data_IF_099774076346
#
_entry.id   IF_099774076346
#
_cell.length_a   1.000
_cell.length_b   1.000
_cell.length_c   1.000
_cell.angle_alpha   90.00
_cell.angle_beta   90.00
_cell.angle_gamma   90.00
#
_symmetry.space_group_name_H-M   'P 1'
#
loop_
_entity.id
_entity.type
_entity.pdbx_description
1 polymer ?
#
# COMPACT_ATOMS: atom_id res chain seq x y z
N UNK A 1 1.40 -31.03 -107.04
CA UNK A 1 1.73 -30.66 -105.53
C UNK A 1 1.30 -28.95 -105.20
N UNK A 2 1.23 -29.40 -103.80
CA UNK A 2 0.67 -28.06 -103.44
C UNK A 2 1.69 -26.85 -103.46
N UNK A 3 1.43 -25.73 -103.54
CA UNK A 3 2.39 -24.99 -103.61
C UNK A 3 2.90 -24.33 -102.57
N UNK A 4 4.59 -24.27 -102.82
CA UNK A 4 5.41 -23.90 -101.26
C UNK A 4 4.97 -21.81 -100.63
N UNK A 5 4.78 -22.21 -99.18
CA UNK A 5 4.67 -20.58 -98.75
C UNK A 5 5.88 -19.88 -99.13
N UNK A 6 5.25 -18.81 -99.48
CA UNK A 6 5.82 -17.63 -99.90
C UNK A 6 7.27 -17.09 -98.42
N UNK A 7 8.29 -17.02 -98.49
CA UNK A 7 9.09 -16.17 -97.50
C UNK A 7 8.65 -15.24 -97.20
N UNK A 8 8.20 -14.24 -98.02
CA UNK A 8 7.35 -12.66 -98.25
C UNK A 8 6.41 -12.90 -97.42
N UNK A 9 5.41 -13.79 -97.09
CA UNK A 9 3.68 -13.74 -96.60
C UNK A 9 3.93 -13.75 -95.04
N UNK A 10 5.30 -13.18 -94.33
CA UNK A 10 5.42 -13.56 -92.78
C UNK A 10 4.25 -12.45 -92.19
N UNK A 11 4.64 -11.22 -92.78
CA UNK A 11 4.00 -10.18 -92.35
C UNK A 11 2.41 -9.91 -92.23
N UNK A 12 1.81 -10.96 -93.16
CA UNK A 12 0.23 -10.98 -93.51
C UNK A 12 -0.19 -12.10 -92.46
N UNK A 13 0.47 -13.55 -91.78
CA UNK A 13 0.82 -14.44 -91.14
C UNK A 13 0.50 -14.06 -89.60
N UNK A 14 1.34 -12.99 -89.30
CA UNK A 14 1.50 -12.33 -88.25
C UNK A 14 1.37 -10.76 -87.76
N UNK A 15 0.58 -10.10 -88.80
CA UNK A 15 0.27 -8.90 -88.61
C UNK A 15 -1.09 -9.37 -87.72
N UNK A 16 -1.16 -9.18 -86.31
CA UNK A 16 -2.12 -9.70 -85.52
C UNK A 16 -3.71 -8.46 -85.83
N UNK A 17 -4.37 -9.04 -86.33
CA UNK A 17 -5.31 -8.27 -86.20
C UNK A 17 -5.89 -7.32 -85.23
N UNK A 18 -5.32 -5.78 -85.36
CA UNK A 18 -5.95 -4.90 -84.70
C UNK A 18 -7.75 -4.94 -84.26
N UNK A 19 -7.69 -5.67 -83.09
CA UNK A 19 -9.24 -5.82 -82.88
C UNK A 19 -9.49 -4.41 -82.32
N UNK A 20 -10.49 -3.80 -83.63
CA UNK A 20 -11.17 -2.44 -83.48
C UNK A 20 -11.89 -3.30 -81.99
N UNK A 21 -11.62 -2.24 -80.63
CA UNK A 21 -11.97 -2.35 -79.41
C UNK A 21 -13.82 -1.46 -79.60
N UNK A 22 -14.59 -1.94 -79.53
CA UNK A 22 -16.08 -1.48 -79.66
C UNK A 22 -16.33 -0.26 -78.64
N UNK A 23 -17.56 0.72 -79.19
CA UNK A 23 -18.01 1.14 -77.66
C UNK A 23 -18.57 0.54 -76.66
N UNK A 24 -18.96 -0.57 -76.53
CA UNK A 24 -19.27 -1.64 -75.86
C UNK A 24 -18.47 -2.34 -74.75
N UNK A 25 -16.66 -2.15 -75.38
CA UNK A 25 -15.78 -2.63 -74.26
C UNK A 25 -15.85 -1.32 -73.80
N UNK A 26 -15.70 -0.09 -73.85
CA UNK A 26 -15.51 0.78 -73.09
C UNK A 26 -16.47 1.05 -72.38
N UNK A 27 -17.47 1.05 -72.51
CA UNK A 27 -18.60 1.16 -71.29
C UNK A 27 -18.40 -0.05 -70.23
N UNK A 28 -18.36 -1.28 -71.12
CA UNK A 28 -17.94 -2.60 -69.89
C UNK A 28 -16.54 -1.98 -68.90
N UNK A 29 -15.65 -1.10 -69.55
CA UNK A 29 -14.29 -1.09 -68.77
C UNK A 29 -15.13 0.19 -67.97
N UNK A 30 -15.09 0.84 -68.22
CA UNK A 30 -15.71 2.36 -67.16
C UNK A 30 -16.57 1.87 -66.34
N UNK A 31 -17.89 0.59 -66.78
CA UNK A 31 -18.71 -0.08 -65.24
C UNK A 31 -17.87 -0.43 -64.25
N UNK A 32 -17.67 -1.45 -64.28
CA UNK A 32 -15.92 -2.54 -63.78
C UNK A 32 -15.11 -1.18 -62.91
N UNK A 33 -14.72 -0.28 -63.42
CA UNK A 33 -13.75 0.93 -63.03
C UNK A 33 -14.87 1.62 -62.17
N UNK A 34 -15.85 1.85 -62.37
CA UNK A 34 -16.63 2.97 -61.19
C UNK A 34 -17.29 1.86 -60.17
N UNK A 35 -17.65 0.54 -60.17
CA UNK A 35 -17.82 -0.46 -59.66
C UNK A 35 -16.30 -0.60 -58.46
N UNK A 36 -15.22 -0.60 -59.38
CA UNK A 36 -13.94 -0.91 -58.05
C UNK A 36 -13.90 0.28 -57.61
N UNK A 37 -13.59 1.53 -57.81
CA UNK A 37 -13.66 3.19 -57.30
C UNK A 37 -14.54 2.85 -55.86
N UNK A 38 -15.69 2.99 -56.43
CA UNK A 38 -16.74 2.47 -55.17
C UNK A 38 -17.19 1.59 -54.35
N UNK A 39 -16.43 0.67 -54.42
CA UNK A 39 -16.27 -0.34 -53.48
C UNK A 39 -15.11 0.15 -52.72
N UNK A 40 -13.44 0.89 -52.96
CA UNK A 40 -12.96 1.16 -52.75
C UNK A 40 -12.92 2.65 -51.92
N UNK A 41 -13.78 3.49 -52.13
CA UNK A 41 -14.24 4.49 -51.27
C UNK A 41 -14.94 3.54 -49.73
N UNK A 42 -15.73 3.29 -50.08
CA UNK A 42 -16.74 2.13 -49.13
C UNK A 42 -15.49 1.22 -48.35
N UNK A 43 -14.77 1.15 -48.42
CA UNK A 43 -13.80 0.16 -47.66
C UNK A 43 -12.41 1.03 -46.59
N UNK A 44 -12.53 1.95 -47.03
CA UNK A 44 -11.37 2.78 -46.83
C UNK A 44 -12.05 3.48 -44.84
N UNK A 45 -13.31 3.83 -45.06
CA UNK A 45 -13.84 4.14 -43.64
C UNK A 45 -13.93 3.47 -42.78
N UNK A 46 -14.50 1.98 -43.21
CA UNK A 46 -13.95 0.80 -42.23
C UNK A 46 -13.09 0.08 -42.09
N UNK A 47 -12.18 0.10 -42.23
CA UNK A 47 -10.92 0.01 -42.18
C UNK A 47 -10.24 1.01 -41.27
N UNK A 48 -10.18 2.23 -41.01
CA UNK A 48 -10.07 2.87 -40.23
C UNK A 48 -10.50 2.84 -38.71
N UNK A 49 -12.34 2.78 -38.49
CA UNK A 49 -12.72 2.25 -37.91
C UNK A 49 -12.44 0.67 -36.89
N UNK A 50 -11.70 -0.21 -38.08
CA UNK A 50 -11.31 -1.07 -37.19
C UNK A 50 -9.80 -0.95 -36.39
N UNK A 51 -8.85 -0.49 -37.18
CA UNK A 51 -8.06 0.12 -36.24
C UNK A 51 -7.57 0.79 -35.65
N UNK A 52 -9.03 1.46 -35.34
CA UNK A 52 -9.16 2.53 -33.77
C UNK A 52 -9.74 1.70 -32.75
N UNK A 53 -11.05 1.08 -32.80
CA UNK A 53 -11.48 -0.29 -31.74
C UNK A 53 -10.77 -0.91 -31.60
N UNK A 54 -9.37 -1.35 -32.22
CA UNK A 54 -8.45 -2.28 -31.54
C UNK A 54 -7.08 -1.31 -31.35
N UNK A 55 -7.03 -0.39 -31.35
CA UNK A 55 -6.01 0.89 -30.06
C UNK A 55 -6.38 0.95 -28.97
N UNK A 56 -8.06 1.03 -28.94
CA UNK A 56 -8.56 0.86 -27.29
C UNK A 56 -8.79 0.13 -26.42
N UNK A 57 -8.36 -1.01 -27.36
CA UNK A 57 -9.12 -2.10 -26.56
C UNK A 57 -7.78 -2.76 -26.02
N UNK A 58 -6.22 -2.35 -26.55
CA UNK A 58 -5.10 -2.79 -26.50
C UNK A 58 -4.33 -2.33 -25.07
N UNK A 59 -4.53 -1.24 -25.36
CA UNK A 59 -4.19 -0.14 -24.08
C UNK A 59 -4.47 -0.43 -22.75
N UNK A 60 -5.57 -1.01 -22.36
CA UNK A 60 -6.04 -0.93 -20.91
C UNK A 60 -5.41 -2.67 -20.57
N UNK A 61 -5.14 -3.39 -21.14
CA UNK A 61 -4.77 -4.81 -21.12
C UNK A 61 -3.27 -4.71 -20.47
N UNK A 62 -2.49 -3.91 -21.26
CA UNK A 62 -1.22 -3.60 -20.91
C UNK A 62 -0.82 -3.00 -19.68
N UNK A 63 -1.78 -2.22 -19.37
CA UNK A 63 -1.44 -1.65 -17.95
C UNK A 63 -1.82 -2.53 -16.92
N UNK A 64 -3.12 -3.25 -17.03
CA UNK A 64 -3.41 -4.19 -15.95
C UNK A 64 -2.62 -5.48 -15.77
N UNK A 65 -1.74 -5.66 -16.98
CA UNK A 65 -0.02 -6.75 -17.05
C UNK A 65 1.10 -5.96 -16.27
N UNK A 66 1.56 -4.56 -16.39
CA UNK A 66 2.19 -4.21 -15.75
C UNK A 66 2.03 -4.25 -14.25
N UNK A 67 0.67 -3.97 -14.12
CA UNK A 67 0.72 -3.56 -12.43
C UNK A 67 0.37 -4.71 -12.12
N UNK A 68 -0.04 -6.12 -12.77
CA UNK A 68 0.41 -7.04 -11.94
C UNK A 68 1.51 -7.75 -11.53
N UNK A 69 2.55 -7.79 -12.73
CA UNK A 69 4.01 -7.68 -12.91
C UNK A 69 4.86 -6.82 -11.55
N UNK A 70 4.47 -5.82 -11.47
CA UNK A 70 4.83 -4.32 -10.31
C UNK A 70 4.42 -5.27 -8.93
N UNK A 71 2.90 -5.29 -8.69
CA UNK A 71 2.61 -6.21 -7.78
C UNK A 71 3.42 -7.31 -7.23
N UNK A 72 3.43 -8.25 -7.94
CA UNK A 72 4.12 -9.70 -7.97
C UNK A 72 5.43 -9.44 -7.49
N UNK A 73 6.13 -8.30 -8.07
CA UNK A 73 8.03 -8.04 -7.24
C UNK A 73 7.44 -7.45 -6.21
N UNK A 74 6.51 -6.73 -5.90
CA UNK A 74 6.99 -5.95 -4.79
C UNK A 74 6.49 -6.83 -3.93
N UNK A 75 5.45 -7.99 -3.82
CA UNK A 75 5.06 -9.09 -2.45
C UNK A 75 6.67 -9.63 -2.22
N UNK A 76 7.50 -10.17 -3.26
CA UNK A 76 8.38 -11.38 -3.70
C UNK A 76 9.77 -10.44 -2.71
N UNK A 77 9.74 -8.83 -3.03
CA UNK A 77 10.57 -8.14 -2.10
C UNK A 77 10.34 -8.02 -0.43
N UNK A 78 8.96 -7.68 -0.58
CA UNK A 78 8.61 -7.97 0.82
C UNK A 78 8.72 -9.04 1.81
N UNK A 79 8.66 -10.35 0.93
CA UNK A 79 8.97 -11.84 1.87
C UNK A 79 10.10 -11.99 2.06
N UNK A 80 11.28 -11.90 1.16
CA UNK A 80 12.72 -11.85 0.97
C UNK A 80 13.46 -11.14 2.28
N UNK A 81 12.51 -10.14 2.90
CA UNK A 81 13.10 -9.05 3.78
C UNK A 81 13.10 -9.55 5.12
N UNK A 82 11.61 -10.47 5.33
CA UNK A 82 11.30 -10.93 6.47
C UNK A 82 12.01 -11.95 6.90
N UNK A 83 13.18 -12.75 6.24
CA UNK A 83 14.15 -13.86 6.25
C UNK A 83 15.93 -13.44 7.39
N UNK A 84 15.94 -12.31 6.80
CA UNK A 84 16.61 -11.66 8.33
C UNK A 84 16.58 -12.05 9.65
N UNK A 85 16.33 -13.09 10.34
CA UNK A 85 15.92 -13.46 12.01
C UNK A 85 17.59 -12.43 12.50
N UNK A 86 16.82 -11.62 13.47
CA UNK A 86 18.18 -10.95 13.62
C UNK A 86 18.73 -11.86 14.85
N UNK A 87 20.02 -11.91 14.64
CA UNK A 87 20.97 -12.70 16.02
C UNK A 87 20.10 -11.76 17.70
N UNK A 88 20.01 -12.83 18.56
CA UNK A 88 19.47 -11.94 19.65
C UNK A 88 20.99 -11.23 19.60
N UNK A 89 20.76 -9.81 19.94
CA UNK A 89 21.49 -9.08 20.59
C UNK A 89 21.32 -9.28 22.14
N UNK A 90 22.00 -9.87 23.20
CA UNK A 90 21.41 -9.87 24.34
C UNK A 90 21.26 -8.45 24.73
N UNK A 91 19.73 -8.64 25.18
CA UNK A 91 19.21 -7.41 25.78
C UNK A 91 20.25 -6.92 26.94
N UNK A 92 20.39 -5.43 26.95
CA UNK A 92 20.98 -4.90 28.10
C UNK A 92 20.06 -5.63 29.46
N UNK A 93 20.68 -5.86 30.45
CA UNK A 93 19.86 -6.66 31.56
C UNK A 93 19.42 -5.18 32.06
N UNK A 94 17.87 -5.04 32.42
CA UNK A 94 17.39 -3.72 32.41
C UNK A 94 17.67 -3.69 34.34
N UNK A 95 18.89 -2.84 34.54
CA UNK A 95 19.32 -2.19 36.08
C UNK A 95 17.82 -1.83 36.53
N UNK A 96 17.07 -2.48 37.09
CA UNK A 96 15.96 -1.93 38.37
C UNK A 96 15.90 -0.33 38.68
N UNK A 97 15.14 0.56 37.61
CA UNK A 97 14.83 1.90 38.59
C UNK A 97 15.56 1.89 40.09
N UNK A 98 16.51 2.62 40.74
CA UNK A 98 17.00 3.12 41.98
C UNK A 98 15.77 3.28 42.85
N UNK A 99 16.07 2.78 44.09
CA UNK A 99 14.88 3.08 45.35
C UNK A 99 15.37 4.16 45.90
N UNK A 100 14.36 5.45 45.51
CA UNK A 100 15.00 6.79 46.10
C UNK A 100 14.80 6.93 47.68
N UNK A 101 13.90 6.21 48.06
CA UNK A 101 13.22 5.75 49.59
C UNK A 101 11.85 4.76 49.39
N UNK A 102 11.26 5.02 50.93
CA UNK A 102 10.16 4.25 51.18
C UNK A 102 9.06 4.91 51.44
N UNK A 103 7.82 4.78 51.51
CA UNK A 103 6.69 5.40 51.84
C UNK A 103 5.27 4.31 52.18
N UNK A 104 4.70 5.44 52.91
CA UNK A 104 3.25 4.30 53.19
C UNK A 104 2.42 5.37 52.67
N UNK A 105 1.26 5.20 52.46
CA UNK A 105 0.19 5.69 51.69
C UNK A 105 -0.93 6.39 52.81
N UNK A 106 -0.47 7.54 53.05
CA UNK A 106 -1.55 8.08 54.49
C UNK A 106 -2.70 8.20 54.04
N UNK A 107 -3.24 8.80 52.86
CA UNK A 107 -4.13 9.35 52.24
C UNK A 107 -4.46 8.53 51.03
N UNK A 108 -5.34 7.98 51.02
CA UNK A 108 -6.23 7.12 49.65
C UNK A 108 -6.28 7.68 48.06
N UNK A 109 -5.77 7.76 47.05
CA UNK A 109 -5.99 8.59 45.64
C UNK A 109 -5.54 7.53 44.58
N UNK A 110 -5.50 8.51 43.53
CA UNK A 110 -5.40 8.35 42.20
C UNK A 110 -4.07 7.74 41.79
N UNK A 111 -3.21 6.72 41.47
CA UNK A 111 -2.52 6.36 40.75
C UNK A 111 -2.09 6.30 39.26
N UNK A 112 -1.27 7.22 38.60
CA UNK A 112 -1.69 7.80 37.62
C UNK A 112 -0.44 6.84 36.37
N UNK A 113 -0.48 7.47 35.01
CA UNK A 113 0.19 6.46 34.19
C UNK A 113 1.91 8.10 33.85
N UNK A 114 1.35 9.45 34.67
CA UNK A 114 1.62 10.51 34.29
C UNK A 114 1.27 11.74 35.27
N UNK A 115 2.41 12.09 35.67
CA UNK A 115 1.92 13.12 36.94
C UNK A 115 1.39 14.52 36.65
N UNK A 116 0.21 14.55 36.16
CA UNK A 116 -1.02 14.82 35.51
C UNK A 116 -2.14 14.72 35.78
N UNK A 117 -3.15 15.73 36.83
CA UNK A 117 -4.62 15.60 36.95
C UNK A 117 -5.06 15.54 35.71
N UNK A 118 -5.73 14.21 35.33
CA UNK A 118 -6.66 14.19 34.04
C UNK A 118 -7.55 12.37 34.38
N UNK A 119 -8.39 12.41 33.90
CA UNK A 119 -9.36 11.24 33.98
C UNK A 119 -8.48 10.14 33.20
N UNK A 120 -7.72 10.19 32.27
CA UNK A 120 -7.38 9.35 31.13
C UNK A 120 -5.48 8.83 31.95
N UNK A 121 -5.36 9.65 32.59
CA UNK A 121 -4.03 9.10 33.39
C UNK A 121 -4.12 8.33 34.10
N UNK A 122 -5.37 8.08 35.41
CA UNK A 122 -5.80 7.22 36.40
C UNK A 122 -5.58 5.09 36.04
N UNK A 123 -4.57 5.04 36.34
CA UNK A 123 -4.27 3.83 36.00
C UNK A 123 -5.07 2.76 37.05
N UNK A 124 -5.53 2.93 38.10
CA UNK A 124 -5.99 2.55 39.80
C UNK A 124 -6.48 3.57 40.50
N UNK A 125 -6.39 3.24 41.86
CA UNK A 125 -5.89 3.73 43.04
C UNK A 125 -5.13 2.68 44.17
N UNK A 126 -4.00 3.79 45.24
CA UNK A 126 -3.91 3.42 45.95
C UNK A 126 -4.77 3.23 46.96
N UNK A 127 -4.65 3.09 48.34
CA UNK A 127 -5.31 3.27 49.47
C UNK A 127 -4.50 3.50 50.84
N UNK A 128 -5.03 3.96 51.53
CA UNK A 128 -4.40 4.49 53.08
C UNK A 128 -3.81 2.68 53.76
N UNK A 129 -2.35 2.93 54.06
CA UNK A 129 -1.70 2.09 54.88
C UNK A 129 -1.20 0.80 53.68
N UNK A 130 -1.14 1.01 52.09
CA UNK A 130 0.02 0.10 51.45
C UNK A 130 1.46 0.89 51.45
N UNK A 131 1.91 -0.27 50.79
CA UNK A 131 3.39 0.18 51.53
C UNK A 131 4.06 0.51 49.90
N UNK A 132 4.88 1.49 49.58
CA UNK A 132 5.37 1.82 48.57
C UNK A 132 6.87 1.82 48.27
N UNK A 133 7.45 1.66 47.29
CA UNK A 133 9.04 2.25 46.80
C UNK A 133 8.84 3.40 45.86
N UNK A 134 9.99 4.24 46.44
CA UNK A 134 10.05 5.26 45.57
C UNK A 134 11.03 5.56 44.37
N UNK A 135 11.08 5.38 43.00
CA UNK A 135 11.20 5.81 41.92
C UNK A 135 12.06 6.50 41.27
N UNK A 136 11.42 7.63 41.58
CA UNK A 136 11.94 8.85 40.67
C UNK A 136 10.66 9.89 41.40
N UNK A 137 10.80 11.44 41.90
CA UNK A 137 10.29 12.58 42.09
C UNK A 137 10.85 13.70 40.74
N UNK A 138 9.41 14.05 40.82
CA UNK A 138 9.20 15.34 39.94
C UNK A 138 8.21 16.69 40.40
N UNK A 139 8.75 18.00 40.36
CA UNK A 139 8.10 18.62 40.59
C UNK A 139 7.78 19.33 39.60
N UNK A 140 6.55 19.67 39.16
CA UNK A 140 5.70 20.49 38.35
C UNK A 140 5.48 21.97 39.29
N UNK A 141 4.78 22.54 37.89
CA UNK A 141 4.52 24.28 38.02
C UNK A 141 3.51 24.16 39.24
N UNK A 142 3.41 25.45 40.14
CA UNK A 142 2.87 25.04 40.92
C UNK A 142 3.38 24.62 42.34
N UNK A 143 4.70 24.26 42.77
CA UNK A 143 5.08 23.40 43.56
C UNK A 143 4.08 22.15 43.32
N UNK A 144 4.02 21.69 43.16
CA UNK A 144 3.24 20.55 42.69
C UNK A 144 4.07 19.11 42.26
N UNK A 145 4.24 18.35 43.77
CA UNK A 145 5.68 17.01 43.49
C UNK A 145 4.95 15.95 43.59
N UNK A 146 5.37 15.18 42.63
CA UNK A 146 4.97 13.66 42.51
C UNK A 146 5.97 12.71 42.66
N UNK A 147 5.70 11.45 43.01
CA UNK A 147 6.70 10.28 43.25
C UNK A 147 6.00 9.45 41.97
N UNK A 148 7.10 8.81 41.10
CA UNK A 148 6.89 7.54 40.40
C UNK A 148 7.27 6.25 41.40
N UNK A 149 6.39 5.81 41.91
CA UNK A 149 6.59 4.73 42.85
C UNK A 149 5.84 3.23 42.27
N UNK A 150 6.42 2.39 43.40
CA UNK A 150 6.21 0.89 42.83
C UNK A 150 5.33 0.62 44.10
N UNK A 151 4.18 -0.16 44.08
CA UNK A 151 3.34 -0.89 45.37
C UNK A 151 4.08 -1.86 45.94
N UNK A 152 4.23 -2.29 46.96
CA UNK A 152 5.31 -3.35 47.63
C UNK A 152 4.40 -4.13 48.18
N UNK A 153 3.61 -3.33 49.12
CA UNK A 153 2.25 -4.45 49.65
C UNK A 153 0.84 -3.96 49.55
N UNK A 154 -0.41 -4.06 49.18
CA UNK A 154 -1.54 -3.82 49.81
C UNK A 154 -2.27 -3.76 51.00
N UNK A 155 -2.74 -2.52 51.33
CA UNK A 155 -3.68 -3.19 53.04
C UNK A 155 -4.96 -3.69 53.01
N UNK A 156 -5.34 -4.30 53.84
CA UNK A 156 -6.29 -5.59 53.91
C UNK A 156 -7.91 -4.56 53.77
N UNK A 157 -8.12 -3.38 53.83
CA UNK A 157 -8.87 -2.71 53.98
C UNK A 157 -9.52 -1.30 53.02
N UNK A 158 -9.52 -1.97 52.00
CA UNK A 158 -9.04 -1.12 50.64
C UNK A 158 -10.53 -1.23 49.45
N UNK A 159 -10.59 -0.58 48.66
CA UNK A 159 -11.69 -0.57 47.63
C UNK A 159 -11.56 -1.51 45.94
N UNK A 160 -12.94 -1.82 45.65
CA UNK A 160 -12.31 -2.85 44.75
C UNK A 160 -11.88 -1.93 43.28
N UNK A 161 -11.50 -0.37 43.19
CA UNK A 161 -11.00 -0.21 41.73
C UNK A 161 -8.96 -0.72 42.52
N UNK A 162 -8.53 -1.28 43.49
CA UNK A 162 -7.14 -0.76 44.03
C UNK A 162 -6.22 -1.10 42.77
N UNK A 163 -5.11 -1.35 42.69
CA UNK A 163 -3.90 -1.52 42.16
C UNK A 163 -3.44 -2.72 43.00
N UNK A 164 -2.76 -3.60 42.05
CA UNK A 164 -2.32 -4.73 42.81
C UNK A 164 -0.66 -4.42 43.12
N UNK A 165 0.14 -5.62 44.03
CA UNK A 165 1.26 -5.31 44.44
C UNK A 165 1.93 -5.30 43.00
N UNK A 166 3.07 -4.68 43.30
CA UNK A 166 3.96 -4.59 41.43
C UNK A 166 3.88 -3.78 40.60
N UNK A 167 2.51 -3.04 40.92
CA UNK A 167 2.07 -1.71 40.02
C UNK A 167 2.76 -0.54 40.41
N UNK A 168 2.89 -0.06 39.30
CA UNK A 168 4.11 1.30 39.07
C UNK A 168 2.96 2.06 38.37
N UNK A 169 3.54 3.33 38.91
CA UNK A 169 2.71 4.74 38.30
C UNK A 169 2.87 6.33 39.55
N UNK A 170 2.56 7.16 39.14
CA UNK A 170 2.48 8.24 39.60
C UNK A 170 1.24 8.90 40.61
N UNK A 171 1.72 9.50 41.95
CA UNK A 171 1.02 9.69 42.95
C UNK A 171 1.68 10.95 43.14
N UNK A 172 0.20 12.21 43.80
CA UNK A 172 0.93 13.14 44.13
C UNK A 172 1.30 12.71 45.97
N UNK A 173 2.56 13.74 46.26
CA UNK A 173 3.37 13.69 47.48
C UNK A 173 2.19 13.66 48.57
N UNK A 174 1.08 14.46 48.32
CA UNK A 174 0.24 14.26 49.66
C UNK A 174 -0.70 13.50 49.82
N UNK A 175 -0.15 12.45 49.20
CA UNK A 175 -0.90 11.08 49.77
C UNK A 175 0.11 10.17 50.54
N UNK A 176 0.97 10.51 50.35
CA UNK A 176 2.09 9.64 51.19
C UNK A 176 3.00 9.98 52.50
N UNK A 177 2.89 9.31 53.56
CA UNK A 177 4.21 9.74 54.61
C UNK A 177 5.53 10.30 53.62
N UNK A 178 6.20 11.24 54.83
CA UNK A 178 7.83 11.27 54.69
C UNK A 178 8.64 10.16 53.73
N UNK A 179 9.34 10.21 52.96
CA UNK A 179 10.06 8.88 52.31
C UNK A 179 11.07 8.86 53.62
N UNK A 180 11.52 7.57 53.28
CA UNK A 180 12.33 6.98 54.38
C UNK A 180 13.66 6.72 53.37
N UNK A 181 14.79 6.60 53.82
CA UNK A 181 15.78 6.26 53.01
C UNK A 181 16.18 5.10 52.93
#
# INVERSE_FOLDING_TARGET
MPPKVDPRDWERLFSGRRRRRGPLRTLVTALVGGLLILGLISAAPFILRQIEISREVMRPTQIALQTREARATAQRTATQQSTLTPTPIPSPTATPPPIIGRARVINGGNIRSEPRIAAETVIGQVCVGDQVELLAEETLAGNNRWYRLRVVATANDCAPQRVKAGTEGWVSATLLSQPEP
#
